data_IF_696553051291
#
_entry.id   IF_696553051291
#
_cell.length_a   1.000
_cell.length_b   1.000
_cell.length_c   1.000
_cell.angle_alpha   90.00
_cell.angle_beta   90.00
_cell.angle_gamma   90.00
#
_symmetry.space_group_name_H-M   'P 1'
#
loop_
_entity.id
_entity.type
_entity.pdbx_description
1 polymer ?
#
# COMPACT_ATOMS: atom_id res chain seq x y z
N UNK A 1 5.87 -3.21 7.27
CA UNK A 1 7.05 -3.84 7.26
C UNK A 1 7.47 -4.72 8.62
N UNK A 2 8.56 -5.62 8.32
CA UNK A 2 9.48 -5.89 9.80
C UNK A 2 10.57 -5.91 9.52
N UNK A 3 11.87 -4.90 10.43
CA UNK A 3 12.96 -5.38 10.21
C UNK A 3 13.63 -5.97 11.14
N UNK A 4 14.57 -6.73 10.58
CA UNK A 4 15.71 -7.72 11.96
C UNK A 4 17.02 -6.57 11.90
N UNK A 5 16.83 -6.07 13.10
CA UNK A 5 17.90 -5.06 13.09
C UNK A 5 19.24 -5.83 13.72
N UNK A 6 19.20 -6.42 14.49
CA UNK A 6 20.09 -7.82 14.77
C UNK A 6 19.32 -8.69 15.41
N UNK A 7 19.90 -9.68 15.49
CA UNK A 7 19.45 -11.30 16.45
C UNK A 7 18.28 -11.42 16.68
N UNK A 8 18.36 -10.77 17.89
CA UNK A 8 16.92 -10.60 19.08
C UNK A 8 16.28 -8.94 18.86
N UNK A 9 16.43 -8.39 17.89
CA UNK A 9 16.17 -7.20 17.66
C UNK A 9 15.32 -6.92 16.49
N UNK A 10 13.92 -6.18 16.36
CA UNK A 10 13.13 -6.27 15.57
C UNK A 10 12.52 -4.90 15.44
N UNK A 11 12.43 -4.11 14.12
CA UNK A 11 11.64 -3.24 13.99
C UNK A 11 10.46 -2.94 13.43
N UNK A 12 9.11 -2.81 13.70
CA UNK A 12 8.13 -3.31 13.14
C UNK A 12 7.47 -1.48 12.33
N UNK A 13 7.00 -1.32 10.92
CA UNK A 13 6.65 0.00 10.65
C UNK A 13 5.36 -0.19 9.96
N UNK A 14 4.27 -0.38 10.77
CA UNK A 14 2.72 -0.20 10.67
C UNK A 14 1.95 0.87 10.30
N UNK A 15 0.92 0.56 9.70
CA UNK A 15 0.09 1.92 8.99
C UNK A 15 -1.26 2.48 10.31
N UNK A 16 -1.38 1.59 11.30
CA UNK A 16 -1.88 2.28 12.41
C UNK A 16 -1.29 1.10 14.04
N UNK A 17 -1.19 1.96 15.02
CA UNK A 17 -0.43 1.37 16.07
C UNK A 17 -1.49 0.03 16.84
N UNK A 18 -0.42 -0.96 16.71
CA UNK A 18 -0.69 -2.39 17.78
C UNK A 18 0.01 -2.94 18.51
N UNK A 19 0.31 -1.39 19.53
CA UNK A 19 1.17 -1.92 20.79
C UNK A 19 0.23 -2.70 21.90
N UNK A 20 -1.40 -2.75 21.63
CA UNK A 20 -2.03 -3.28 22.65
C UNK A 20 -2.34 -4.79 22.25
N UNK A 21 -1.98 -5.18 21.00
CA UNK A 21 -1.84 -6.51 19.86
C UNK A 21 -0.57 -7.22 20.90
N UNK A 22 0.43 -6.50 20.77
CA UNK A 22 1.83 -7.27 21.64
C UNK A 22 2.24 -7.18 22.70
N UNK A 23 1.62 -6.27 23.29
CA UNK A 23 1.41 -6.51 24.87
C UNK A 23 0.41 -7.80 24.91
N UNK A 24 -0.53 -7.55 24.82
CA UNK A 24 -1.17 -9.16 25.06
C UNK A 24 -0.50 -10.27 24.40
N UNK A 25 0.60 -10.45 23.48
CA UNK A 25 1.06 -11.40 23.14
C UNK A 25 2.10 -11.83 23.49
N UNK A 26 2.73 -10.65 24.58
CA UNK A 26 3.94 -10.90 25.27
C UNK A 26 3.99 -11.31 26.49
N UNK A 27 2.78 -11.46 26.90
CA UNK A 27 2.46 -12.73 28.18
C UNK A 27 3.62 -13.44 28.70
N UNK A 28 4.16 -13.76 29.42
CA UNK A 28 5.13 -15.10 29.80
C UNK A 28 6.42 -14.96 28.84
N UNK A 29 6.57 -14.01 27.69
CA UNK A 29 7.66 -14.16 26.88
C UNK A 29 8.75 -12.77 27.35
N UNK A 30 10.24 -13.43 27.37
CA UNK A 30 11.24 -12.50 28.19
C UNK A 30 11.64 -11.28 26.96
N UNK A 31 10.63 -10.66 26.34
CA UNK A 31 10.95 -9.41 25.78
C UNK A 31 10.43 -8.44 25.92
N UNK A 32 11.00 -7.36 25.51
CA UNK A 32 10.55 -5.65 25.61
C UNK A 32 9.62 -5.14 24.76
N UNK A 33 9.20 -4.63 24.64
CA UNK A 33 8.19 -3.86 23.57
C UNK A 33 8.50 -2.26 23.87
N UNK A 34 8.95 -1.48 22.65
CA UNK A 34 8.94 0.26 22.54
C UNK A 34 7.99 0.56 21.80
N UNK A 35 7.95 1.93 22.27
CA UNK A 35 7.21 2.60 21.09
C UNK A 35 8.17 3.63 20.47
N UNK A 36 9.02 3.44 19.07
CA UNK A 36 10.16 4.71 18.63
C UNK A 36 9.43 5.72 17.80
N UNK A 37 8.05 5.85 17.95
CA UNK A 37 7.47 6.22 16.39
C UNK A 37 7.87 8.13 16.39
N UNK A 38 7.94 8.56 17.21
CA UNK A 38 8.24 10.19 17.52
C UNK A 38 9.88 9.97 17.63
N UNK A 39 10.91 9.24 17.68
CA UNK A 39 12.27 9.41 17.60
C UNK A 39 12.76 8.53 16.04
N UNK A 40 12.06 7.93 15.15
CA UNK A 40 12.52 7.75 14.04
C UNK A 40 11.70 8.21 12.90
N UNK A 41 12.13 9.40 12.31
CA UNK A 41 11.90 10.07 10.41
C UNK A 41 12.28 8.58 9.69
N UNK A 42 11.26 9.10 8.85
CA UNK A 42 11.28 7.94 7.73
C UNK A 42 10.97 9.05 6.38
N UNK A 43 12.13 8.81 5.35
CA UNK A 43 12.36 9.93 3.89
C UNK A 43 12.13 8.47 2.84
N UNK A 44 11.00 8.71 1.98
CA UNK A 44 10.87 7.59 1.12
C UNK A 44 11.48 8.65 -0.64
N UNK A 45 12.42 7.90 -0.70
CA UNK A 45 13.42 8.63 -2.57
C UNK A 45 12.88 7.20 -3.40
N UNK A 46 12.03 7.10 -4.14
CA UNK A 46 11.13 6.83 -5.05
C UNK A 46 11.49 7.26 -6.70
N UNK A 47 11.31 5.98 -7.50
CA UNK A 47 11.97 6.44 -8.76
C UNK A 47 13.06 5.83 -9.45
N UNK A 48 13.31 6.25 -11.31
CA UNK A 48 14.11 5.45 -11.66
C UNK A 48 15.62 5.63 -11.21
N UNK A 49 16.21 6.64 -11.05
CA UNK A 49 17.05 7.67 -10.52
C UNK A 49 17.26 7.59 -9.06
N UNK A 50 16.92 7.10 -8.32
CA UNK A 50 16.85 7.29 -7.06
C UNK A 50 18.33 6.29 -6.68
N UNK A 51 18.19 5.17 -7.04
CA UNK A 51 19.98 4.30 -6.90
C UNK A 51 20.87 5.40 -7.16
N UNK A 52 20.62 6.47 -8.52
CA UNK A 52 22.38 7.44 -8.62
C UNK A 52 22.12 8.29 -7.35
N UNK A 53 21.18 8.69 -6.98
CA UNK A 53 20.83 9.70 -6.71
C UNK A 53 21.87 9.33 -4.82
N UNK A 54 20.92 8.02 -4.53
CA UNK A 54 21.79 7.54 -3.40
C UNK A 54 23.37 7.21 -3.30
N UNK A 55 23.80 6.48 -4.32
CA UNK A 55 25.42 6.37 -4.75
C UNK A 55 25.82 7.62 -4.07
N UNK A 56 25.28 8.68 -4.32
CA UNK A 56 25.99 10.38 -3.94
C UNK A 56 26.34 10.66 -2.71
N UNK A 57 25.24 10.06 -1.57
CA UNK A 57 25.04 10.56 -0.33
C UNK A 57 25.01 9.41 0.36
N UNK A 58 25.33 8.13 0.57
CA UNK A 58 25.79 6.92 0.98
C UNK A 58 27.14 6.38 0.47
N UNK A 59 28.26 6.32 1.71
CA UNK A 59 29.23 5.35 1.25
C UNK A 59 28.84 3.97 1.71
N UNK A 60 28.57 3.02 0.62
CA UNK A 60 27.94 1.77 0.76
C UNK A 60 27.92 0.36 -0.40
N UNK A 61 27.74 -0.52 -0.16
CA UNK A 61 27.39 -1.27 -1.08
C UNK A 61 25.78 -1.48 -1.07
N UNK A 62 24.92 0.17 -1.44
CA UNK A 62 23.69 0.31 -1.89
C UNK A 62 23.39 -0.35 -3.68
N UNK A 63 24.26 -0.28 -4.06
CA UNK A 63 23.77 -1.15 -5.16
C UNK A 63 23.32 -2.62 -5.46
N UNK A 64 24.01 -3.21 -4.38
CA UNK A 64 23.92 -4.48 -4.41
C UNK A 64 22.72 -5.24 -3.36
N UNK A 65 22.43 -3.93 -2.74
CA UNK A 65 20.99 -3.88 -2.16
C UNK A 65 19.77 -4.44 -2.30
N UNK A 66 19.30 -5.87 -2.17
CA UNK A 66 18.28 -6.75 -2.65
C UNK A 66 16.55 -5.71 -1.86
N UNK A 67 15.86 -5.80 -2.97
CA UNK A 67 14.69 -5.80 -2.29
C UNK A 67 14.24 -6.37 -1.35
N UNK A 68 13.51 -5.95 -0.27
CA UNK A 68 13.43 -6.10 0.83
C UNK A 68 14.41 -6.24 1.87
N UNK A 69 16.18 -5.74 1.13
CA UNK A 69 16.92 -5.71 2.36
C UNK A 69 17.24 -4.45 2.75
N UNK A 70 17.79 -4.35 4.17
CA UNK A 70 18.65 -3.10 4.51
C UNK A 70 19.87 -3.31 4.58
N UNK A 71 20.91 -1.96 4.90
CA UNK A 71 21.81 -1.59 5.26
C UNK A 71 22.15 -0.04 5.77
N UNK A 72 22.49 -0.11 6.57
CA UNK A 72 23.12 0.66 7.39
C UNK A 72 24.09 1.84 6.77
N UNK A 73 24.11 3.37 7.09
CA UNK A 73 25.17 4.44 6.22
C UNK A 73 25.45 5.51 6.91
N UNK A 74 26.33 6.05 7.04
CA UNK A 74 26.34 7.59 7.01
C UNK A 74 25.52 8.35 5.76
N UNK A 75 25.25 9.35 6.21
CA UNK A 75 24.20 10.39 5.37
C UNK A 75 24.82 11.64 5.89
N UNK A 76 25.40 12.30 5.52
CA UNK A 76 26.14 13.29 6.06
C UNK A 76 26.33 12.66 7.78
N UNK A 77 25.86 13.57 8.62
CA UNK A 77 26.16 13.46 10.47
C UNK A 77 25.20 12.46 10.47
N UNK A 78 24.20 11.80 9.98
CA UNK A 78 23.02 10.91 10.16
C UNK A 78 23.53 9.71 9.55
N UNK A 79 23.58 8.82 11.20
CA UNK A 79 23.35 7.30 10.51
C UNK A 79 22.19 6.75 10.10
N UNK A 80 21.81 6.48 9.04
CA UNK A 80 20.90 6.19 8.34
C UNK A 80 20.89 4.63 8.08
N UNK A 81 19.31 3.75 8.62
CA UNK A 81 18.62 2.40 8.11
C UNK A 81 18.30 3.12 6.31
N UNK A 82 19.14 2.07 5.43
CA UNK A 82 18.39 2.33 4.24
C UNK A 82 18.02 1.06 3.80
N UNK A 83 16.69 1.10 3.07
CA UNK A 83 15.64 0.02 2.94
C UNK A 83 15.55 -0.13 1.62
N UNK A 84 15.81 -1.14 0.59
CA UNK A 84 15.48 -1.03 -0.73
C UNK A 84 13.68 -1.51 -1.04
N UNK A 85 12.77 -0.53 -0.20
CA UNK A 85 11.62 -1.04 -0.36
C UNK A 85 11.14 0.53 -0.78
N UNK A 86 9.77 0.70 -1.28
CA UNK A 86 8.79 1.81 -1.88
C UNK A 86 7.31 1.34 -1.50
N UNK A 87 6.82 2.31 -1.80
CA UNK A 87 5.06 2.17 -1.72
C UNK A 87 4.41 3.03 -3.11
N UNK A 88 5.24 3.33 -3.76
CA UNK A 88 4.93 3.78 -5.46
C UNK A 88 5.28 2.22 -6.80
N UNK A 89 5.25 1.71 -6.46
CA UNK A 89 5.57 0.56 -7.01
C UNK A 89 6.91 0.84 -8.21
N UNK A 90 7.66 1.50 -7.95
CA UNK A 90 9.06 1.71 -8.86
C UNK A 90 10.12 1.44 -8.03
N UNK A 91 11.51 1.68 -8.80
CA UNK A 91 12.77 1.33 -7.92
C UNK A 91 13.08 2.65 -6.91
N UNK A 92 13.12 1.89 -5.32
CA UNK A 92 13.36 3.27 -4.17
C UNK A 92 14.13 2.81 -3.12
N UNK A 93 14.09 3.70 -2.33
CA UNK A 93 14.39 3.43 -1.04
C UNK A 93 14.03 4.23 -0.17
N UNK A 94 13.61 3.45 1.42
CA UNK A 94 13.33 4.74 2.65
C UNK A 94 14.43 4.90 3.45
N UNK A 95 14.84 5.40 3.67
CA UNK A 95 15.53 6.03 4.91
C UNK A 95 15.30 6.69 6.14
N UNK A 96 15.51 5.65 7.26
CA UNK A 96 15.32 6.11 8.42
C UNK A 96 15.86 6.24 10.01
N UNK A 97 15.79 7.58 9.96
CA UNK A 97 16.69 8.37 10.38
C UNK A 97 16.11 9.05 11.81
N UNK A 98 17.19 8.81 13.37
CA UNK A 98 17.01 9.93 14.42
C UNK A 98 15.78 11.06 13.54
N UNK A 99 14.86 11.63 14.18
CA UNK A 99 13.90 12.40 13.91
C UNK A 99 14.79 13.90 14.12
N UNK A 100 15.46 14.01 14.92
CA UNK A 100 16.34 15.50 15.32
C UNK A 100 17.66 15.38 14.03
N UNK A 101 17.84 14.27 12.75
CA UNK A 101 18.48 14.39 11.71
C UNK A 101 17.45 14.42 10.61
N UNK A 102 16.55 14.69 10.55
CA UNK A 102 15.90 14.27 9.33
C UNK A 102 15.64 15.36 8.20
N UNK A 103 15.53 16.94 8.77
CA UNK A 103 15.78 17.63 7.81
C UNK A 103 17.10 17.64 7.47
N UNK A 104 18.27 17.53 8.38
CA UNK A 104 19.58 17.64 7.03
C UNK A 104 19.43 16.50 5.88
N UNK A 105 19.02 15.82 6.58
CA UNK A 105 19.16 14.42 5.77
C UNK A 105 17.85 14.66 4.09
N UNK A 106 16.77 15.14 4.66
CA UNK A 106 16.12 16.13 3.48
C UNK A 106 16.80 16.75 2.55
N UNK A 107 17.67 17.72 3.25
CA UNK A 107 17.92 18.97 2.21
C UNK A 107 19.53 18.19 1.56
N UNK A 108 19.96 17.35 2.32
CA UNK A 108 21.32 15.98 1.38
C UNK A 108 20.44 15.44 0.42
N UNK A 109 18.77 15.20 0.44
CA UNK A 109 18.36 14.72 -0.69
C UNK A 109 18.39 15.43 -1.61
N UNK A 110 17.75 16.51 -1.72
CA UNK A 110 17.00 17.42 -2.37
C UNK A 110 17.88 18.01 -3.12
N UNK A 111 19.34 18.01 -2.49
CA UNK A 111 20.72 18.81 -3.32
C UNK A 111 21.13 17.66 -4.32
N UNK A 112 21.87 16.21 -3.70
CA UNK A 112 22.10 15.74 -5.19
C UNK A 112 21.25 15.01 -5.70
N UNK A 113 20.08 15.45 -5.77
CA UNK A 113 19.09 14.62 -6.48
C UNK A 113 18.76 16.46 -7.54
N UNK A 114 18.98 17.06 -7.46
CA UNK A 114 19.30 18.23 -8.17
C UNK A 114 18.75 18.21 -9.63
N UNK A 115 20.68 17.20 -9.91
CA UNK A 115 20.17 17.23 -11.37
C UNK A 115 19.67 15.87 -12.00
N UNK A 116 19.18 15.63 -10.96
CA UNK A 116 17.94 14.19 -11.55
C UNK A 116 16.90 14.96 -11.88
N UNK A 117 15.77 15.99 -11.11
CA UNK A 117 15.22 16.60 -11.06
C UNK A 117 13.96 16.53 -9.97
N UNK A 118 14.66 15.91 -8.96
CA UNK A 118 14.47 15.18 -7.71
C UNK A 118 13.47 16.63 -7.05
N UNK A 119 11.67 16.31 -6.73
CA UNK A 119 10.62 17.06 -6.73
C UNK A 119 10.48 16.47 -5.79
N UNK A 120 9.85 16.94 -4.57
CA UNK A 120 9.41 16.87 -3.43
C UNK A 120 7.53 16.29 -4.07
N UNK A 121 7.04 15.27 -3.40
CA UNK A 121 6.14 14.70 -3.68
C UNK A 121 5.35 14.22 -1.84
N UNK A 122 3.94 15.14 -2.12
CA UNK A 122 3.22 14.99 -1.13
C UNK A 122 2.07 13.75 -1.35
N UNK A 123 1.12 13.30 -0.08
CA UNK A 123 0.36 12.17 -0.09
C UNK A 123 -0.86 11.74 -1.47
N UNK A 124 -1.24 13.52 -2.37
CA UNK A 124 -1.85 12.67 -3.36
C UNK A 124 -0.81 12.00 -4.45
N UNK A 125 -0.15 12.67 -4.40
CA UNK A 125 0.62 11.86 -5.77
C UNK A 125 1.39 10.70 -5.44
N UNK A 126 1.36 10.39 -3.89
CA UNK A 126 1.84 8.92 -3.41
C UNK A 126 0.30 7.84 -3.72
N UNK A 127 -0.42 8.72 -3.70
CA UNK A 127 -2.38 7.69 -3.50
C UNK A 127 -2.08 7.51 -5.17
N UNK A 128 -1.55 8.59 -6.53
CA UNK A 128 -1.80 8.18 -7.39
C UNK A 128 -1.24 6.86 -7.56
N UNK A 129 0.63 7.34 -7.01
CA UNK A 129 1.33 5.86 -7.75
C UNK A 129 1.53 4.43 -6.69
N UNK A 130 0.68 4.71 -5.86
CA UNK A 130 0.20 3.26 -4.80
C UNK A 130 -1.12 2.86 -5.87
N UNK A 131 -1.47 3.60 -6.33
CA UNK A 131 -3.30 2.87 -6.95
C UNK A 131 -2.31 2.53 -8.36
N UNK A 132 -1.66 3.19 -9.19
CA UNK A 132 -1.13 2.59 -10.65
C UNK A 132 -0.47 0.81 -10.42
N UNK A 133 0.12 1.33 -8.87
CA UNK A 133 1.66 0.38 -8.49
C UNK A 133 0.16 -1.42 -8.02
N UNK A 134 -1.26 -0.93 -7.96
CA UNK A 134 -2.06 -1.85 -7.36
C UNK A 134 -2.21 -2.23 -5.91
N UNK A 135 -1.26 -1.32 -4.97
CA UNK A 135 -1.19 -1.55 -3.72
C UNK A 135 -2.46 -0.75 -3.00
N UNK A 136 -2.82 -2.05 -1.97
CA UNK A 136 -3.64 -1.57 -0.86
C UNK A 136 -3.48 -0.45 0.17
N UNK A 137 -4.60 0.03 0.61
CA UNK A 137 -4.69 1.37 1.57
C UNK A 137 -5.56 0.34 2.66
N UNK A 138 -4.75 0.52 4.01
CA UNK A 138 -5.62 -0.13 5.83
C UNK A 138 -6.65 0.89 5.93
N UNK A 139 -7.57 0.49 5.97
CA UNK A 139 -9.10 1.37 6.31
C UNK A 139 -9.34 1.93 5.11
N UNK A 140 -9.18 1.55 3.99
CA UNK A 140 -9.73 2.51 3.01
C UNK A 140 -9.94 0.80 1.40
N UNK A 141 -8.81 -0.02 1.37
CA UNK A 141 -9.09 -0.93 0.34
C UNK A 141 -9.62 -2.37 1.55
N UNK A 142 -9.46 -2.56 2.61
CA UNK A 142 -9.94 -3.42 3.95
C UNK A 142 -9.81 -3.00 4.87
N UNK A 143 -10.35 -3.87 6.07
CA UNK A 143 -10.69 -2.92 7.09
C UNK A 143 -10.08 -3.86 7.98
N UNK A 144 -8.82 -3.07 9.25
CA UNK A 144 -8.19 -3.79 9.85
C UNK A 144 -8.84 -5.38 10.45
N UNK A 145 -8.01 -6.00 11.02
CA UNK A 145 -8.87 -7.49 11.90
C UNK A 145 -9.11 -6.33 13.37
N UNK A 146 -8.64 -5.38 14.28
CA UNK A 146 -8.84 -4.82 15.42
C UNK A 146 -10.73 -4.17 15.23
N UNK A 147 -10.49 -3.45 13.73
CA UNK A 147 -12.21 -2.83 13.38
C UNK A 147 -13.15 -3.42 13.02
N UNK A 148 -12.53 -4.50 12.16
CA UNK A 148 -13.80 -5.19 11.79
C UNK A 148 -15.05 -5.58 12.64
N UNK A 149 -16.24 -5.08 12.57
CA UNK A 149 -17.49 -5.09 13.47
C UNK A 149 -18.25 -6.08 13.25
N UNK A 150 -18.26 -6.45 12.22
CA UNK A 150 -19.07 -7.70 11.83
C UNK A 150 -18.39 -8.21 10.81
N UNK A 151 -18.80 -9.75 10.81
CA UNK A 151 -17.81 -10.96 9.62
C UNK A 151 -17.66 -10.51 8.38
N UNK A 152 -18.66 -9.56 7.17
CA UNK A 152 -18.32 -8.96 6.21
C UNK A 152 -17.11 -7.96 5.77
N UNK A 153 -16.90 -7.51 7.30
CA UNK A 153 -16.27 -6.27 7.15
C UNK A 153 -14.59 -6.74 7.64
N UNK A 154 -14.31 -8.65 7.63
CA UNK A 154 -13.50 -9.29 7.91
C UNK A 154 -12.27 -9.52 6.28
N UNK A 155 -11.09 -9.36 6.69
CA UNK A 155 -10.46 -9.93 5.36
C UNK A 155 -9.28 -11.09 5.53
N UNK A 156 -8.99 -12.21 4.73
CA UNK A 156 -7.69 -12.75 4.57
C UNK A 156 -6.72 -12.14 3.89
N UNK A 157 -5.31 -12.42 4.14
CA UNK A 157 -4.68 -11.99 3.04
C UNK A 157 -4.64 -12.67 1.56
N UNK A 158 -5.38 -13.85 1.61
CA UNK A 158 -5.79 -14.57 0.67
C UNK A 158 -7.03 -13.47 -0.44
N UNK A 159 -7.71 -12.74 0.24
CA UNK A 159 -8.37 -12.41 -0.39
C UNK A 159 -8.35 -11.11 -1.20
N UNK A 160 -7.22 -10.18 -0.21
CA UNK A 160 -6.69 -8.62 -0.24
C UNK A 160 -5.33 -9.09 -1.32
N UNK A 161 -4.95 -10.21 -2.05
CA UNK A 161 -3.59 -10.24 -2.95
C UNK A 161 -2.40 -10.45 -2.10
N UNK A 162 -2.32 -10.71 -0.46
CA UNK A 162 -1.34 -10.81 0.50
C UNK A 162 -1.00 -12.17 0.73
N UNK A 163 -1.56 -13.43 -0.20
CA UNK A 163 -1.19 -14.35 0.26
C UNK A 163 0.11 -14.76 0.06
N UNK A 164 0.69 -14.62 -0.56
CA UNK A 164 2.35 -14.58 -0.88
C UNK A 164 3.04 -13.90 0.72
N UNK A 165 2.60 -13.79 1.62
CA UNK A 165 2.75 -13.01 2.68
C UNK A 165 3.02 -14.03 3.77
N UNK A 166 2.05 -15.46 3.94
CA UNK A 166 1.77 -16.61 4.53
C UNK A 166 2.47 -17.79 4.10
N UNK A 167 3.45 -18.02 5.81
CA UNK A 167 4.04 -19.21 5.19
C UNK A 167 2.99 -20.16 6.38
N UNK A 168 2.40 -20.98 5.52
CA UNK A 168 1.15 -21.68 6.02
C UNK A 168 2.08 -23.31 7.35
N UNK A 169 3.44 -23.39 6.83
CA UNK A 169 4.64 -24.39 6.81
C UNK A 169 4.84 -23.78 8.80
N UNK A 170 4.88 -22.57 8.66
CA UNK A 170 5.15 -22.31 9.95
C UNK A 170 3.96 -22.60 11.07
N UNK A 171 4.35 -22.97 11.89
CA UNK A 171 3.44 -23.37 13.19
C UNK A 171 3.32 -22.40 13.83
N UNK A 172 2.72 -22.35 15.32
CA UNK A 172 1.63 -21.52 16.30
C UNK A 172 2.15 -19.69 16.18
N UNK A 173 1.31 -19.85 14.72
CA UNK A 173 0.91 -18.32 14.56
C UNK A 173 -0.59 -18.24 14.47
N UNK A 174 -1.00 -16.72 15.02
CA UNK A 174 -2.46 -16.55 14.94
C UNK A 174 -2.78 -16.28 14.20
N UNK A 175 -4.44 -17.70 13.56
CA UNK A 175 -5.19 -17.06 12.31
C UNK A 175 -4.51 -18.48 11.51
N UNK A 176 -3.68 -19.03 12.11
CA UNK A 176 -3.11 -20.12 11.44
C UNK A 176 -4.56 -21.12 10.57
N UNK A 177 -4.90 -21.75 11.57
CA UNK A 177 -6.16 -22.89 11.03
C UNK A 177 -7.26 -22.26 10.10
N UNK A 178 -7.49 -20.68 10.63
CA UNK A 178 -8.55 -20.10 9.87
C UNK A 178 -8.27 -20.10 8.25
N UNK A 179 -7.10 -19.50 7.60
CA UNK A 179 -5.92 -19.68 6.68
C UNK A 179 -6.07 -20.70 6.01
N UNK A 180 -5.46 -22.30 7.04
CA UNK A 180 -5.97 -23.55 6.15
C UNK A 180 -7.13 -23.97 5.76
N UNK A 181 -8.10 -23.66 6.69
CA UNK A 181 -9.43 -24.05 5.93
C UNK A 181 -9.77 -23.00 4.88
N UNK A 182 -9.05 -21.71 4.82
CA UNK A 182 -9.49 -20.85 3.93
C UNK A 182 -8.93 -21.30 2.47
N UNK A 183 -7.70 -22.05 2.37
CA UNK A 183 -7.12 -22.33 1.07
C UNK A 183 -7.28 -23.74 1.22
N UNK A 184 -8.56 -24.49 1.30
CA UNK A 184 -8.88 -25.33 0.89
C UNK A 184 -10.14 -25.23 0.81
N UNK A 185 -11.13 -24.29 0.99
CA UNK A 185 -12.42 -24.10 0.49
C UNK A 185 -12.06 -22.98 -0.45
N UNK A 186 -11.22 -22.16 -0.93
CA UNK A 186 -11.19 -20.59 -1.97
C UNK A 186 -11.46 -19.93 -0.95
N UNK A 187 -10.61 -18.60 -1.13
CA UNK A 187 -11.53 -17.24 -0.75
C UNK A 187 -12.58 -17.33 -1.32
N UNK A 188 -13.51 -16.78 -0.53
CA UNK A 188 -15.03 -15.72 -1.41
C UNK A 188 -15.02 -14.30 -2.08
N UNK A 189 -14.03 -14.03 -1.62
CA UNK A 189 -13.65 -12.41 -2.58
C UNK A 189 -12.35 -12.28 -2.66
N UNK A 190 -11.89 -11.42 -3.87
CA UNK A 190 -10.50 -11.36 -4.13
C UNK A 190 -10.91 -9.58 -4.85
N UNK A 191 -9.23 -8.91 -4.44
CA UNK A 191 -9.06 -7.85 -4.86
C UNK A 191 -8.62 -7.98 -6.59
N UNK A 192 -9.59 -6.49 -7.43
CA UNK A 192 -9.03 -6.78 -8.43
C UNK A 192 -8.72 -5.43 -9.17
N UNK A 193 -8.06 -5.05 -9.96
CA UNK A 193 -7.89 -3.86 -10.36
C UNK A 193 -9.61 -3.88 -11.72
N UNK A 194 -10.10 -2.52 -11.90
CA UNK A 194 -11.00 -2.59 -12.70
C UNK A 194 -10.54 -0.90 -13.34
N UNK A 195 -10.91 -1.50 -14.98
CA UNK A 195 -10.72 -0.95 -16.22
C UNK A 195 -11.82 0.19 -16.23
N UNK A 196 -12.46 1.13 -15.84
CA UNK A 196 -13.47 2.29 -16.12
C UNK A 196 -13.51 2.60 -17.65
N UNK A 197 -14.75 1.90 -18.52
CA UNK A 197 -14.53 2.41 -20.68
C UNK A 197 -14.96 3.47 -20.34
N UNK A 198 -14.34 4.20 -21.26
CA UNK A 198 -13.94 5.74 -21.09
C UNK A 198 -15.64 6.35 -21.77
N UNK A 199 -15.63 5.14 -23.34
CA UNK A 199 -16.26 5.68 -24.44
C UNK A 199 -17.82 5.74 -22.89
N UNK A 200 -18.06 4.66 -22.65
CA UNK A 200 -19.58 4.54 -21.76
C UNK A 200 -19.59 5.93 -20.53
N UNK A 201 -18.23 6.18 -20.18
CA UNK A 201 -18.66 7.12 -19.09
C UNK A 201 -18.21 8.60 -20.31
N UNK A 202 -17.82 8.91 -21.32
CA UNK A 202 -18.19 9.88 -21.67
C UNK A 202 -20.00 9.49 -22.73
N UNK A 203 -20.34 8.98 -22.82
CA UNK A 203 -21.70 8.75 -23.33
C UNK A 203 -22.90 9.00 -21.97
N UNK A 204 -22.77 8.56 -20.81
CA UNK A 204 -23.31 8.84 -19.95
C UNK A 204 -23.66 10.37 -19.44
N UNK A 205 -22.10 10.89 -19.96
CA UNK A 205 -22.23 12.19 -19.27
C UNK A 205 -22.97 13.27 -20.40
N UNK A 206 -22.47 12.72 -21.78
CA UNK A 206 -23.55 13.59 -23.20
C UNK A 206 -24.82 13.50 -23.26
N UNK A 207 -25.49 12.29 -22.61
CA UNK A 207 -26.80 12.10 -22.65
C UNK A 207 -27.35 13.07 -21.73
N UNK A 208 -27.13 13.04 -20.88
CA UNK A 208 -27.21 14.45 -19.90
C UNK A 208 -27.01 16.24 -20.07
N UNK A 209 -26.64 15.86 -21.12
CA UNK A 209 -26.05 17.27 -21.85
C UNK A 209 -24.53 17.78 -21.13
N UNK A 210 -23.96 17.12 -19.78
CA UNK A 210 -22.80 17.45 -19.53
C UNK A 210 -21.31 17.06 -20.12
N UNK A 211 -20.54 17.44 -19.52
CA UNK A 211 -19.12 17.32 -20.00
C UNK A 211 -18.50 16.95 -19.20
N UNK A 212 -17.95 15.23 -19.18
CA UNK A 212 -17.05 14.63 -18.44
C UNK A 212 -16.02 14.91 -17.65
N UNK A 213 -15.89 14.78 -16.15
CA UNK A 213 -15.31 15.56 -15.26
C UNK A 213 -14.46 14.12 -14.68
N UNK A 214 -12.50 14.49 -14.72
CA UNK A 214 -12.36 13.55 -14.48
C UNK A 214 -11.49 13.69 -13.05
N UNK A 215 -11.75 13.37 -11.92
CA UNK A 215 -11.07 13.59 -10.73
C UNK A 215 -9.74 13.75 -10.75
N UNK A 216 -9.14 15.23 -10.61
CA UNK A 216 -7.99 15.30 -10.47
C UNK A 216 -7.12 15.32 -9.49
N UNK A 217 -7.41 14.10 -8.47
CA UNK A 217 -7.32 13.10 -6.68
C UNK A 217 -7.93 11.93 -7.27
N UNK A 218 -6.72 10.95 -6.37
CA UNK A 218 -7.38 9.63 -6.27
C UNK A 218 -8.68 9.79 -5.24
N UNK A 219 -9.82 9.11 -5.66
CA UNK A 219 -10.72 8.98 -4.37
C UNK A 219 -10.68 7.82 -3.85
N UNK A 220 -11.18 7.54 -2.38
CA UNK A 220 -11.33 6.47 -1.67
C UNK A 220 -12.65 6.80 -0.85
N UNK A 221 -13.58 5.64 -1.16
CA UNK A 221 -14.50 5.20 -0.45
C UNK A 221 -15.02 3.81 -1.34
N UNK A 222 -16.39 3.26 -1.06
CA UNK A 222 -16.77 2.32 -1.12
C UNK A 222 -18.13 2.40 -2.50
N UNK A 223 -17.53 2.50 -3.51
CA UNK A 223 -18.61 2.65 -4.75
C UNK A 223 -19.29 0.91 -5.27
N UNK A 224 -20.33 0.92 -5.14
CA UNK A 224 -20.80 -0.78 -5.14
C UNK A 224 -20.31 -1.08 -6.96
N UNK A 225 -20.11 -2.13 -6.88
CA UNK A 225 -19.99 -3.05 -8.48
C UNK A 225 -20.58 -4.24 -8.49
N UNK A 226 -21.48 -4.16 -9.65
CA UNK A 226 -22.66 -4.86 -9.94
C UNK A 226 -22.35 -5.66 -11.57
N UNK A 227 -22.42 -6.75 -11.52
CA UNK A 227 -23.25 -7.77 -12.43
C UNK A 227 -24.64 -8.00 -12.71
N UNK A 228 -25.24 -7.57 -13.76
CA UNK A 228 -26.63 -7.60 -13.78
C UNK A 228 -27.09 -6.48 -12.86
N UNK A 229 -28.16 -7.18 -12.17
CA UNK A 229 -29.05 -6.40 -11.26
C UNK A 229 -28.78 -6.37 -9.62
N UNK A 230 -27.27 -7.40 -10.05
CA UNK A 230 -26.72 -7.33 -8.11
C UNK A 230 -25.74 -7.26 -8.01
N UNK A 231 -25.43 -6.81 -6.80
CA UNK A 231 -24.62 -6.48 -6.34
C UNK A 231 -23.65 -7.58 -5.83
N UNK A 232 -22.19 -7.14 -6.84
CA UNK A 232 -21.34 -8.20 -6.74
C UNK A 232 -19.74 -7.68 -5.86
N UNK A 233 -19.78 -6.92 -5.58
CA UNK A 233 -18.64 -6.05 -4.96
C UNK A 233 -18.92 -4.60 -4.48
N UNK A 234 -17.37 -4.19 -4.02
CA UNK A 234 -17.11 -3.35 -4.31
C UNK A 234 -16.16 -2.13 -5.09
N UNK A 235 -15.74 -0.98 -5.39
CA UNK A 235 -14.29 -0.86 -5.72
C UNK A 235 -14.36 0.50 -4.53
N UNK A 236 -12.87 0.20 -4.05
CA UNK A 236 -12.76 1.15 -2.77
C UNK A 236 -11.31 2.24 -3.24
N UNK A 237 -11.12 2.06 -3.98
CA UNK A 237 -9.90 3.54 -4.86
C UNK A 237 -10.06 3.73 -6.20
N UNK A 238 -10.29 4.63 -6.55
CA UNK A 238 -10.04 5.56 -8.18
C UNK A 238 -9.34 6.33 -8.86
N UNK A 239 -9.06 6.81 -9.72
CA UNK A 239 -8.61 7.78 -10.44
C UNK A 239 -8.34 7.78 -11.87
N UNK A 240 -7.99 9.00 -12.55
CA UNK A 240 -7.29 9.15 -14.07
C UNK A 240 -5.61 8.68 -13.77
N UNK A 241 -5.60 7.52 -14.48
CA UNK A 241 -3.91 7.27 -14.43
C UNK A 241 -3.57 7.95 -15.18
N UNK A 242 -1.91 9.08 -15.17
CA UNK A 242 -1.02 9.36 -15.62
C UNK A 242 -0.89 8.94 -16.92
N UNK A 243 -0.24 7.59 -16.06
CA UNK A 243 1.08 6.84 -17.53
C UNK A 243 0.02 5.96 -17.75
N UNK A 244 -1.08 6.18 -17.86
CA UNK A 244 -1.61 4.50 -18.47
C UNK A 244 -3.01 5.38 -19.36
N UNK A 245 -2.97 6.39 -19.16
CA UNK A 245 -4.34 7.54 -19.92
C UNK A 245 -5.95 6.64 -19.49
N UNK A 246 -5.78 6.18 -18.58
CA UNK A 246 -7.25 5.58 -18.01
C UNK A 246 -7.59 5.55 -16.79
N UNK A 247 -8.78 5.24 -16.82
CA UNK A 247 -9.31 5.83 -15.67
C UNK A 247 -9.73 4.35 -14.98
N UNK A 248 -8.81 4.62 -13.89
CA UNK A 248 -8.40 2.86 -12.94
C UNK A 248 -9.16 2.95 -12.18
N UNK A 249 -9.51 1.46 -10.74
CA UNK A 249 -10.19 1.51 -9.50
C UNK A 249 -9.11 0.16 -9.02
N UNK A 250 -9.37 -0.07 -8.10
CA UNK A 250 -8.98 -0.92 -6.97
C UNK A 250 -10.35 -1.73 -6.71
N UNK A 251 -10.84 -2.53 -6.43
CA UNK A 251 -12.04 -3.39 -5.90
C UNK A 251 -12.35 -4.45 -5.47
N UNK A 252 -12.82 -4.79 -4.66
CA UNK A 252 -13.38 -6.44 -3.88
C UNK A 252 -14.09 -6.70 -4.24
N UNK A 253 -14.53 -8.08 -5.02
CA UNK A 253 -15.57 -8.66 -5.54
C UNK A 253 -15.88 -9.94 -5.07
N UNK A 254 -17.05 -10.52 -5.68
CA UNK A 254 -16.88 -12.28 -5.21
C UNK A 254 -15.64 -13.02 -6.36
N UNK A 255 -15.47 -13.68 -6.07
CA UNK A 255 -14.51 -14.58 -6.24
C UNK A 255 -14.79 -15.00 -8.10
N UNK A 256 -15.88 -15.31 -8.16
CA UNK A 256 -16.42 -16.00 -9.30
C UNK A 256 -16.50 -15.14 -10.37
N UNK A 257 -16.36 -13.80 -10.20
CA UNK A 257 -16.48 -12.37 -11.15
C UNK A 257 -14.47 -12.15 -11.04
N UNK A 258 -13.56 -12.64 -10.30
CA UNK A 258 -12.24 -11.34 -10.56
C UNK A 258 -11.37 -11.98 -11.70
N UNK A 259 -12.08 -13.01 -12.83
CA UNK A 259 -11.63 -12.90 -14.01
C UNK A 259 -11.63 -12.22 -14.51
N UNK A 260 -10.01 -11.75 -14.92
CA UNK A 260 -9.98 -10.94 -16.35
C UNK A 260 -10.82 -10.81 -17.50
N UNK A 261 -10.99 -9.56 -17.99
CA UNK A 261 -11.93 -9.51 -18.99
C UNK A 261 -13.39 -9.35 -18.39
N UNK A 262 -14.17 -10.09 -17.25
CA UNK A 262 -15.50 -9.61 -16.68
C UNK A 262 -15.93 -8.34 -16.59
N UNK A 263 -16.97 -8.00 -17.35
CA UNK A 263 -17.25 -7.01 -17.32
C UNK A 263 -17.77 -6.74 -16.05
N UNK A 264 -18.28 -5.84 -15.79
CA UNK A 264 -19.06 -5.24 -14.28
C UNK A 264 -19.33 -3.44 -14.64
N UNK A 265 -20.43 -3.40 -14.11
CA UNK A 265 -21.00 -2.04 -13.80
C UNK A 265 -20.98 -1.50 -12.41
N UNK A 266 -21.08 -0.11 -12.43
CA UNK A 266 -21.30 1.08 -11.19
C UNK A 266 -22.83 1.00 -11.16
N UNK A 267 -23.25 1.19 -10.12
CA UNK A 267 -24.90 1.34 -9.88
C UNK A 267 -25.10 2.53 -10.61
N UNK A 268 -26.16 2.75 -11.26
CA UNK A 268 -26.95 3.84 -11.96
C UNK A 268 -27.96 4.48 -11.61
N UNK A 269 -28.30 3.47 -10.04
CA UNK A 269 -29.72 3.75 -9.31
C UNK A 269 -29.44 4.15 -7.49
N UNK A 270 -29.02 5.27 -7.13
CA UNK A 270 -29.80 5.70 -6.06
C UNK A 270 -30.50 6.93 -5.78
N UNK A 271 -31.76 6.69 -5.15
CA UNK A 271 -33.37 7.02 -5.53
C UNK A 271 -32.40 8.36 -4.29
N UNK A 272 -31.94 9.67 -4.90
CA UNK A 272 -31.95 11.32 -3.81
C UNK A 272 -33.08 11.42 -3.77
N UNK A 273 -33.21 11.94 -2.62
CA UNK A 273 -34.69 12.54 -2.18
C UNK A 273 -34.41 13.99 -2.24
#
# INVERSE_FOLDING_TARGET
>A
TIFRLEEKRFRFHLAEPSLRWFRMNAAGMAVTIQDVSEQVAALALQGPTSREIMKRLADGELERLKFFRFTIADVGQAQAMISRTGYTGDLGYELWVPVARAEEVWDRLMEAGKAYGITPAGMLALDMARLEAGFILLEVDYTSAEKALIAAQKYSPFEIGLGWTVNLEKEGFVGRRALLEEKQRGSSRQLIGLEIDWEDYERLYQEAGLAPQLPTAVWRGGVPVYRDDRQVGQATTGGWSPTMKKYIALATVQSKFSQTGTELRQAQSSLWR
#
